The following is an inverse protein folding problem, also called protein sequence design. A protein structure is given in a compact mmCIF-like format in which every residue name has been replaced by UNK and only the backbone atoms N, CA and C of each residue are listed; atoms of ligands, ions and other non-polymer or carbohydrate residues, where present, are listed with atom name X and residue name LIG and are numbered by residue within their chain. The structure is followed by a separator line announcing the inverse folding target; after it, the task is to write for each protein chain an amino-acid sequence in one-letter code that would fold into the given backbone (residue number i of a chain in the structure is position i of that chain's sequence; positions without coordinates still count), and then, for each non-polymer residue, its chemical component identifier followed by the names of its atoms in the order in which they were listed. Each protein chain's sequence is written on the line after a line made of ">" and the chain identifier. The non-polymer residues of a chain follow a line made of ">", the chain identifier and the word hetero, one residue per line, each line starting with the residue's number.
data_IF_117276433569
#
_entry.id   IF_117276433569
#
_cell.length_a   1.000
_cell.length_b   1.000
_cell.length_c   1.000
_cell.angle_alpha   90.00
_cell.angle_beta   90.00
_cell.angle_gamma   90.00
#
_symmetry.space_group_name_H-M   'P 1'
#
loop_
_entity.id
_entity.type
_entity.pdbx_description
1 polymer ?
#
# COMPACT_ATOMS: atom_id res chain seq x y z
N UNK A 1 -9.37 -0.11 -4.93
CA UNK A 1 -9.94 0.42 -6.21
C UNK A 1 -10.42 1.27 -6.17
N UNK A 2 -10.26 2.04 -8.03
CA UNK A 2 -10.67 3.26 -7.91
C UNK A 2 -11.55 3.24 -9.07
N UNK A 3 -12.66 3.84 -8.98
CA UNK A 3 -14.24 3.89 -10.19
C UNK A 3 -14.39 5.32 -10.57
N UNK A 4 -13.91 5.78 -11.39
CA UNK A 4 -14.52 7.14 -12.08
C UNK A 4 -15.70 6.90 -12.97
N UNK A 5 -16.27 7.87 -13.48
CA UNK A 5 -17.02 7.85 -13.80
C UNK A 5 -17.77 9.53 -14.31
N UNK A 6 -17.38 9.46 -15.86
CA UNK A 6 -17.11 10.89 -16.19
C UNK A 6 -18.55 10.75 -17.74
N UNK A 7 -19.02 12.32 -17.40
CA UNK A 7 -20.15 12.55 -18.69
C UNK A 7 -19.46 12.68 -19.99
N UNK A 8 -19.66 12.13 -20.68
CA UNK A 8 -18.85 12.33 -22.30
C UNK A 8 -19.85 12.96 -23.32
N UNK A 9 -21.30 13.38 -22.95
CA UNK A 9 -22.40 13.39 -23.84
C UNK A 9 -21.73 14.50 -25.03
N UNK A 10 -20.25 15.18 -24.94
CA UNK A 10 -19.68 15.89 -25.85
C UNK A 10 -18.70 15.28 -26.86
N UNK A 11 -18.74 13.81 -26.28
CA UNK A 11 -17.72 13.10 -27.30
C UNK A 11 -16.04 13.70 -26.77
N UNK A 12 -16.05 14.59 -26.28
CA UNK A 12 -14.79 15.15 -26.11
C UNK A 12 -13.27 15.23 -25.19
N UNK A 13 -14.01 13.53 -24.50
CA UNK A 13 -12.97 13.04 -23.52
C UNK A 13 -12.06 11.84 -24.18
N UNK A 14 -11.05 11.63 -24.34
CA UNK A 14 -9.98 10.87 -24.86
C UNK A 14 -9.80 9.92 -24.01
N UNK A 15 -10.19 8.74 -24.82
CA UNK A 15 -9.98 7.28 -23.62
C UNK A 15 -8.98 6.75 -23.34
N UNK A 16 -8.40 6.06 -21.96
CA UNK A 16 -6.96 6.53 -21.67
C UNK A 16 -6.91 4.89 -22.12
N UNK A 17 -5.41 4.62 -22.65
CA UNK A 17 -5.07 3.11 -22.51
C UNK A 17 -5.21 2.40 -21.65
N UNK A 18 -5.45 1.12 -21.41
CA UNK A 18 -4.87 0.46 -20.99
C UNK A 18 -3.85 0.28 -20.15
N UNK A 19 -3.53 0.16 -18.80
CA UNK A 19 -2.23 0.45 -18.07
C UNK A 19 -1.90 2.22 -18.06
N UNK A 20 -2.47 2.61 -18.33
CA UNK A 20 -2.60 4.63 -17.99
C UNK A 20 -2.36 4.78 -16.70
N UNK A 21 -1.78 5.67 -16.10
CA UNK A 21 -1.42 6.38 -14.82
C UNK A 21 -2.33 7.06 -14.54
N UNK A 22 -3.37 7.16 -13.55
CA UNK A 22 -4.08 7.73 -12.38
C UNK A 22 -3.36 8.61 -11.20
N UNK A 23 -3.04 9.29 -11.15
CA UNK A 23 -2.54 10.19 -9.90
C UNK A 23 -4.14 11.07 -9.23
N UNK A 24 -4.46 10.22 -8.46
CA UNK A 24 -5.31 11.17 -7.38
C UNK A 24 -5.05 11.57 -6.31
N UNK A 25 -6.02 13.02 -6.20
CA UNK A 25 -5.61 13.81 -5.16
C UNK A 25 -6.82 14.30 -4.90
N UNK A 26 -7.74 14.13 -3.19
CA UNK A 26 -9.26 14.64 -3.09
C UNK A 26 -8.73 16.11 -2.18
N UNK A 27 -10.07 16.85 -1.87
CA UNK A 27 -9.87 17.88 -0.62
C UNK A 27 -11.36 18.48 -1.31
N UNK A 28 -11.42 19.73 0.10
CA UNK A 28 -12.45 20.34 0.12
C UNK A 28 -12.12 21.53 -0.47
N UNK A 29 -13.13 22.29 -1.52
CA UNK A 29 -12.89 23.55 -1.74
C UNK A 29 -12.01 24.71 -1.07
N UNK A 30 -10.89 25.30 -1.17
CA UNK A 30 -10.37 25.99 -0.32
C UNK A 30 -8.96 25.43 0.26
N UNK A 31 -9.43 24.29 0.49
CA UNK A 31 -8.31 23.58 1.53
C UNK A 31 -7.31 22.47 0.23
N UNK A 32 -6.25 22.31 0.47
CA UNK A 32 -5.20 21.63 0.26
C UNK A 32 -5.82 20.46 -0.12
N UNK A 33 -5.26 20.01 -1.63
CA UNK A 33 -5.70 18.59 -1.83
C UNK A 33 -4.63 17.45 -0.86
N UNK A 34 -5.35 16.42 -0.80
CA UNK A 34 -5.14 15.32 0.00
C UNK A 34 -4.92 14.13 -1.20
N UNK A 35 -3.36 13.79 -1.62
CA UNK A 35 -2.91 12.66 -2.23
C UNK A 35 -3.01 11.11 -1.85
N UNK A 36 -3.80 10.61 -2.72
CA UNK A 36 -4.36 9.54 -2.62
C UNK A 36 -3.52 8.21 -3.25
N UNK A 37 -2.76 8.64 -4.20
CA UNK A 37 -1.54 7.76 -4.41
C UNK A 37 -1.91 7.63 -5.47
N UNK A 38 -1.15 6.78 -6.52
CA UNK A 38 -1.40 6.25 -7.91
C UNK A 38 -2.33 4.96 -8.28
N UNK A 39 -2.71 5.07 -8.88
CA UNK A 39 -3.78 4.09 -9.90
C UNK A 39 -3.23 3.36 -11.23
N UNK A 40 -3.62 2.03 -11.85
CA UNK A 40 -3.17 1.86 -12.87
C UNK A 40 -4.46 1.41 -13.57
N UNK A 41 -5.05 1.76 -14.82
CA UNK A 41 -6.07 1.67 -15.36
C UNK A 41 -5.86 0.38 -15.95
N UNK A 42 -6.98 -0.77 -15.60
CA UNK A 42 -7.31 -2.18 -15.46
C UNK A 42 -8.24 -2.31 -17.00
N UNK A 43 -9.37 -1.31 -16.91
CA UNK A 43 -10.44 -1.33 -17.74
C UNK A 43 -11.15 0.01 -17.88
N UNK A 44 -11.58 0.16 -19.23
CA UNK A 44 -12.29 1.30 -19.86
C UNK A 44 -13.30 0.93 -20.38
N UNK A 45 -14.85 1.60 -19.61
CA UNK A 45 -16.03 1.49 -21.01
C UNK A 45 -16.69 2.73 -20.82
N UNK A 46 -17.12 2.26 -22.44
CA UNK A 46 -17.73 3.72 -23.07
C UNK A 46 -19.21 3.36 -22.89
N UNK A 47 -20.36 4.07 -22.19
CA UNK A 47 -21.54 4.10 -23.11
C UNK A 47 -22.29 4.54 -23.95
N UNK A 48 -23.53 4.40 -24.61
CA UNK A 48 -24.14 5.12 -25.28
C UNK A 48 -24.91 6.02 -24.53
N UNK A 49 -25.86 7.23 -24.91
CA UNK A 49 -26.87 7.78 -24.40
C UNK A 49 -27.21 7.84 -23.38
N UNK A 50 -27.29 8.41 -22.29
CA UNK A 50 -26.20 9.25 -21.88
C UNK A 50 -24.75 8.63 -22.14
N UNK A 51 -24.15 9.55 -23.46
CA UNK A 51 -22.45 9.12 -22.86
C UNK A 51 -21.15 9.53 -22.17
N UNK A 52 -20.85 7.75 -21.16
CA UNK A 52 -20.58 7.90 -20.50
C UNK A 52 -18.84 6.81 -20.38
N UNK A 53 -18.09 7.56 -19.78
CA UNK A 53 -16.79 6.64 -20.08
C UNK A 53 -17.05 6.54 -18.18
N UNK A 54 -16.45 5.26 -18.23
CA UNK A 54 -16.48 4.62 -17.13
C UNK A 54 -15.16 3.99 -16.80
N UNK A 55 -14.01 4.15 -15.77
CA UNK A 55 -12.42 3.87 -15.71
C UNK A 55 -12.31 3.08 -14.68
N UNK A 56 -12.41 1.36 -14.90
CA UNK A 56 -11.64 0.94 -13.63
C UNK A 56 -10.54 0.66 -13.39
N UNK A 57 -10.14 1.38 -12.22
CA UNK A 57 -8.34 1.14 -11.76
C UNK A 57 -8.23 0.79 -10.80
N UNK A 58 -6.45 0.07 -10.58
CA UNK A 58 -5.87 -0.97 -9.23
C UNK A 58 -4.86 -0.09 -8.83
N UNK A 59 -4.82 0.26 -7.55
CA UNK A 59 -3.97 0.63 -6.85
C UNK A 59 -2.48 0.47 -7.64
N UNK A 60 -1.74 1.12 -8.11
CA UNK A 60 -0.09 1.09 -8.53
C UNK A 60 0.87 0.58 -7.58
N UNK A 61 0.53 0.65 -6.61
CA UNK A 61 1.39 0.12 -5.11
C UNK A 61 1.08 -1.13 -4.77
N UNK A 62 -0.41 -1.81 -5.28
CA UNK A 62 -0.52 -3.38 -5.36
C UNK A 62 -0.49 -3.96 -6.91
N UNK A 63 0.76 -3.93 -6.80
CA UNK A 63 1.51 -4.63 -8.11
C UNK A 63 1.60 -5.95 -7.78
N UNK A 64 0.84 -6.86 -9.28
CA UNK A 64 0.60 -8.23 -9.22
C UNK A 64 1.35 -9.01 -8.70
N UNK A 65 2.91 -8.85 -8.62
CA UNK A 65 3.91 -9.58 -8.02
C UNK A 65 4.18 -9.55 -6.42
N UNK A 66 3.43 -8.24 -6.10
CA UNK A 66 3.50 -8.56 -4.52
C UNK A 66 3.01 -9.25 -3.37
N UNK A 67 1.65 -9.62 -3.94
CA UNK A 67 0.67 -10.38 -3.48
C UNK A 67 0.70 -12.23 -3.87
N UNK A 68 2.27 -12.55 -5.00
CA UNK A 68 2.30 -13.35 -5.29
C UNK A 68 3.34 -14.08 -3.94
N UNK A 69 2.69 -15.68 -3.41
CA UNK A 69 3.53 -16.51 -2.41
C UNK A 69 4.72 -16.95 -2.93
N UNK A 70 5.80 -16.94 -2.17
CA UNK A 70 7.25 -17.12 -2.28
C UNK A 70 7.94 -18.15 -1.62
N UNK A 71 8.86 -18.45 -1.73
CA UNK A 71 9.66 -19.06 -0.95
C UNK A 71 11.73 -18.70 -0.96
N UNK A 72 11.46 -17.99 0.12
CA UNK A 72 12.97 -17.42 0.42
C UNK A 72 13.65 -17.65 2.26
N UNK A 73 14.83 -17.41 1.89
CA UNK A 73 15.56 -17.17 3.41
C UNK A 73 16.69 -16.34 3.83
N UNK A 74 16.47 -15.66 4.61
CA UNK A 74 17.61 -14.57 4.93
C UNK A 74 17.75 -14.81 6.55
N UNK A 75 19.09 -14.79 6.41
CA UNK A 75 20.23 -15.13 7.18
C UNK A 75 21.31 -14.27 7.68
N UNK A 76 21.33 -13.25 9.06
CA UNK A 76 22.33 -12.20 9.38
C UNK A 76 22.28 -11.11 8.67
N UNK A 77 21.12 -11.41 7.79
CA UNK A 77 20.99 -9.78 6.67
C UNK A 77 20.67 -8.75 7.70
N UNK A 78 21.28 -7.12 7.05
CA UNK A 78 20.58 -5.92 7.28
C UNK A 78 19.42 -5.48 7.27
N UNK A 79 18.32 -4.71 7.67
CA UNK A 79 17.21 -4.73 7.52
C UNK A 79 17.21 -3.62 5.82
N UNK A 80 18.55 -3.06 5.89
CA UNK A 80 18.79 -2.36 4.19
C UNK A 80 18.90 -3.57 3.22
N UNK A 81 19.71 -4.49 3.56
CA UNK A 81 19.58 -5.91 2.22
C UNK A 81 18.17 -6.25 1.83
N UNK A 82 17.42 -6.73 2.79
CA UNK A 82 16.22 -6.97 3.00
C UNK A 82 15.38 -6.18 2.33
N UNK A 83 14.76 -4.97 2.70
CA UNK A 83 14.39 -4.08 2.18
C UNK A 83 14.82 -3.51 0.19
N UNK A 84 15.96 -3.42 0.19
CA UNK A 84 16.15 -3.16 -1.33
C UNK A 84 16.30 -4.31 -2.31
N UNK A 85 16.51 -5.56 -1.71
CA UNK A 85 16.00 -7.01 -2.47
C UNK A 85 14.61 -6.90 -2.73
N UNK A 86 13.50 -7.16 -2.01
CA UNK A 86 12.20 -6.91 -2.04
C UNK A 86 11.73 -5.93 -2.89
N UNK A 87 12.35 -4.53 -2.87
CA UNK A 87 11.72 -3.44 -4.01
C UNK A 87 13.07 -3.33 -5.12
N UNK A 88 14.11 -4.15 -4.94
CA UNK A 88 14.37 -4.62 -6.88
C UNK A 88 13.44 -5.49 -7.72
N UNK A 89 12.49 -6.77 -6.56
CA UNK A 89 12.02 -7.35 -7.56
C UNK A 89 11.09 -6.62 -8.07
N UNK A 90 10.29 -5.69 -7.52
CA UNK A 90 9.40 -5.42 -7.74
C UNK A 90 9.39 -3.57 -8.56
N UNK A 91 10.41 -3.36 -8.84
CA UNK A 91 10.98 -2.22 -9.67
C UNK A 91 10.48 -0.96 -8.87
N UNK A 92 10.71 -1.10 -7.46
CA UNK A 92 10.31 0.03 -6.67
C UNK A 92 11.86 0.93 -6.17
N UNK A 93 11.33 1.99 -5.66
CA UNK A 93 13.06 2.97 -5.28
C UNK A 93 12.82 2.49 -3.47
N UNK A 94 13.84 1.74 -2.72
CA UNK A 94 13.87 1.79 -1.67
C UNK A 94 13.92 3.00 -0.70
N UNK A 95 13.44 2.94 0.09
CA UNK A 95 13.27 4.22 1.39
C UNK A 95 13.48 3.75 2.62
N UNK A 96 14.34 3.75 3.20
CA UNK A 96 14.87 2.80 4.32
C UNK A 96 15.00 4.72 5.45
N UNK A 97 14.10 4.17 6.62
CA UNK A 97 14.55 4.94 7.68
C UNK A 97 16.07 4.92 8.42
N UNK A 98 16.73 6.10 8.43
CA UNK A 98 18.42 6.07 8.89
C UNK A 98 18.39 5.30 10.64
N UNK A 99 17.62 5.02 11.27
CA UNK A 99 17.34 4.07 12.54
C UNK A 99 17.07 2.45 12.50
N UNK A 100 16.76 2.36 11.32
CA UNK A 100 16.44 1.04 11.08
C UNK A 100 17.59 0.06 10.12
N UNK A 101 18.19 1.40 9.24
CA UNK A 101 18.34 0.81 7.85
C UNK A 101 19.59 -0.74 8.75
N UNK A 102 20.41 -0.34 9.62
CA UNK A 102 21.86 -1.38 9.87
C UNK A 102 21.21 -2.34 10.80
N UNK A 103 19.89 -2.82 11.28
CA UNK A 103 19.80 -3.34 11.93
C UNK A 103 19.52 -4.81 11.42
N UNK A 104 20.26 -5.24 12.41
CA UNK A 104 20.41 -7.12 11.79
C UNK A 104 19.40 -7.69 11.95
N UNK A 105 18.85 -8.73 11.41
CA UNK A 105 17.75 -9.27 10.78
C UNK A 105 18.80 -11.04 11.49
N UNK A 106 18.45 -11.79 12.21
CA UNK A 106 19.18 -13.13 12.81
C UNK A 106 18.75 -14.03 11.89
N UNK A 107 17.38 -13.91 11.68
CA UNK A 107 17.07 -15.06 10.87
C UNK A 107 15.26 -14.31 9.85
N UNK A 108 14.87 -14.74 9.06
CA UNK A 108 13.92 -14.40 8.46
C UNK A 108 13.71 -15.10 7.52
N UNK A 109 12.82 -16.22 7.40
CA UNK A 109 12.33 -16.83 6.50
C UNK A 109 10.62 -16.53 5.69
N UNK A 110 10.82 -16.41 4.43
CA UNK A 110 9.49 -16.67 3.78
C UNK A 110 8.87 -17.40 3.31
N UNK A 111 8.13 -18.31 3.55
CA UNK A 111 7.71 -19.70 3.58
C UNK A 111 5.91 -19.85 2.76
N UNK A 112 5.91 -19.93 1.82
CA UNK A 112 4.03 -19.49 0.91
C UNK A 112 3.55 -18.30 1.39
N UNK A 113 4.54 -17.53 1.35
CA UNK A 113 4.41 -15.90 2.13
C UNK A 113 4.46 -15.16 1.09
N UNK A 114 3.60 -13.98 0.73
CA UNK A 114 3.78 -13.14 -0.27
C UNK A 114 4.85 -11.98 0.45
N UNK A 115 5.73 -11.22 -0.59
CA UNK A 115 6.53 -10.26 -0.50
C UNK A 115 5.82 -9.02 0.41
N UNK A 116 4.43 -8.54 0.41
CA UNK A 116 3.59 -7.69 1.03
C UNK A 116 3.20 -8.32 2.45
N UNK A 117 3.35 -9.51 2.69
CA UNK A 117 3.05 -10.13 4.21
C UNK A 117 4.38 -10.36 4.24
N UNK A 118 5.40 -10.69 3.74
CA UNK A 118 6.26 -10.17 4.82
C UNK A 118 7.48 -9.35 5.12
N UNK A 119 7.23 -8.25 4.17
CA UNK A 119 6.85 -7.02 4.47
C UNK A 119 6.40 -5.80 5.93
N UNK A 120 4.64 -6.57 5.84
CA UNK A 120 4.21 -6.21 7.07
C UNK A 120 4.72 -6.87 8.41
N UNK A 121 5.28 -8.19 8.63
CA UNK A 121 5.77 -8.97 9.22
C UNK A 121 6.71 -8.68 9.85
N UNK A 122 7.98 -8.15 8.68
CA UNK A 122 8.89 -7.59 8.93
C UNK A 122 9.10 -6.07 10.00
N UNK A 123 7.99 -5.33 8.92
CA UNK A 123 7.69 -3.73 9.97
C UNK A 123 7.18 -4.32 11.20
N UNK A 124 6.43 -5.05 11.87
CA UNK A 124 5.60 -5.35 13.04
C UNK A 124 6.76 -5.68 14.02
N UNK A 125 7.84 -6.72 13.20
CA UNK A 125 9.06 -6.70 13.99
C UNK A 125 10.14 -5.60 14.37
N UNK A 126 9.82 -4.66 13.67
CA UNK A 126 11.06 -3.49 14.24
C UNK A 126 10.03 -1.97 14.52
N UNK A 127 9.03 -2.23 15.17
CA UNK A 127 7.96 -1.20 15.60
C UNK A 127 7.29 -0.03 14.34
N UNK A 128 7.88 -0.91 13.10
CA UNK A 128 8.21 -0.06 11.93
C UNK A 128 6.94 0.04 10.96
N UNK A 129 6.67 1.07 10.04
CA UNK A 129 5.70 1.08 8.56
C UNK A 129 6.54 0.76 8.05
N UNK A 130 5.99 -0.66 7.03
CA UNK A 130 6.38 -0.84 5.74
C UNK A 130 5.14 -0.48 4.74
N UNK A 131 5.37 -0.48 3.90
CA UNK A 131 4.49 0.41 2.28
C UNK A 131 4.90 0.62 1.74
N UNK A 132 4.30 0.19 0.02
CA UNK A 132 4.57 0.81 -1.12
C UNK A 132 3.63 1.98 -1.51
N UNK A 133 4.40 3.17 -2.08
CA UNK A 133 3.83 4.31 -2.16
C UNK A 133 4.95 4.88 -3.24
N UNK A 134 3.48 5.84 -4.37
CA UNK A 134 4.76 6.40 -5.34
C UNK A 134 5.87 5.81 -6.04
N UNK A 135 5.81 4.41 -6.06
CA UNK A 135 7.18 3.60 -6.90
C UNK A 135 7.68 3.17 -6.12
N UNK A 136 7.89 3.42 -4.46
CA UNK A 136 8.32 3.53 -3.36
C UNK A 136 8.33 2.36 -2.47
N UNK A 137 9.32 1.59 -2.08
CA UNK A 137 8.98 0.83 -0.93
C UNK A 137 9.50 1.43 0.36
N UNK A 138 8.71 2.08 1.51
CA UNK A 138 8.80 2.77 2.18
C UNK A 138 9.27 2.23 3.55
N UNK A 139 10.09 1.69 4.19
CA UNK A 139 10.48 1.33 5.70
C UNK A 139 10.54 2.28 6.52
N UNK A 140 9.98 2.63 7.46
CA UNK A 140 10.67 3.69 8.66
C UNK A 140 9.92 3.00 9.98
N UNK A 141 10.28 3.93 11.01
CA UNK A 141 9.60 3.85 12.35
C UNK A 141 8.50 4.57 12.04
N UNK A 142 7.40 3.48 12.89
CA UNK A 142 6.23 3.56 12.72
C UNK A 142 6.31 4.89 14.18
N UNK A 143 5.39 5.51 14.52
CA UNK A 143 4.48 6.18 15.41
C UNK A 143 3.92 5.33 15.96
N UNK A 144 4.46 5.22 17.27
CA UNK A 144 3.33 4.15 18.44
C UNK A 144 2.09 4.60 18.59
N UNK A 145 0.97 3.62 18.43
CA UNK A 145 0.00 4.27 18.32
C UNK A 145 -0.70 3.39 19.17
N UNK A 146 -0.86 4.07 20.47
CA UNK A 146 -1.85 3.45 21.74
C UNK A 146 -3.04 2.38 21.53
N UNK A 147 -3.18 2.02 20.56
CA UNK A 147 -4.33 1.50 20.04
C UNK A 147 -4.33 -0.26 20.45
N UNK A 148 -2.76 -0.80 20.47
CA UNK A 148 -2.56 -2.38 20.71
C UNK A 148 -2.61 -2.43 22.31
N UNK A 149 -2.56 -1.52 22.76
CA UNK A 149 -2.57 -1.60 24.37
C UNK A 149 -4.16 -2.42 24.82
N UNK A 150 -5.23 -2.20 24.39
CA UNK A 150 -6.70 -2.56 24.48
C UNK A 150 -7.23 -3.77 24.37
N UNK A 151 -6.09 -4.99 23.50
CA UNK A 151 -6.61 -6.23 23.17
C UNK A 151 -5.72 -7.36 24.09
N UNK A 152 -4.98 -6.75 24.93
CA UNK A 152 -4.31 -7.78 25.75
C UNK A 152 -4.87 -8.00 27.48
N UNK A 153 -6.01 -6.43 27.84
CA UNK A 153 -6.75 -6.85 29.08
C UNK A 153 -7.88 -6.92 29.19
N UNK A 154 -9.05 -7.43 27.44
CA UNK A 154 -10.22 -7.24 27.86
C UNK A 154 -10.64 -8.56 27.76
N UNK A 155 -10.15 -9.11 28.85
CA UNK A 155 -10.99 -10.34 29.57
C UNK A 155 -11.77 -10.29 30.69
N UNK A 156 -11.57 -8.92 30.98
CA UNK A 156 -12.46 -9.15 32.35
C UNK A 156 -13.61 -7.73 32.47
N UNK A 157 -14.63 -8.01 31.68
CA UNK A 157 -15.77 -6.61 32.24
C UNK A 157 -16.18 -7.37 33.90
N UNK A 158 -16.63 -6.59 34.81
CA UNK A 158 -17.61 -6.23 35.41
C UNK A 158 -18.47 -5.01 34.92
N UNK A 159 -19.94 -5.66 35.14
CA UNK A 159 -20.81 -4.57 34.94
C UNK A 159 -20.71 -3.19 35.44
N UNK A 160 -21.22 -1.83 34.56
CA UNK A 160 -21.95 -0.87 34.61
C UNK A 160 -22.59 -0.74 35.92
N UNK A 161 -22.67 -0.24 37.08
CA UNK A 161 -23.65 0.47 37.80
C UNK A 161 -24.86 1.65 37.39
N UNK A 162 -26.02 1.23 37.19
CA UNK A 162 -26.98 2.35 36.27
C UNK A 162 -27.01 3.26 36.99
N UNK A 163 -27.01 4.25 36.32
CA UNK A 163 -28.13 5.82 36.31
C UNK A 163 -28.36 6.36 35.10
#
# INVERSE_FOLDING_TARGET
>A
MLDLSLDDSGGLLDIPNRGARLRVAIGWKGQPLVDKGVYTVDEVEHSGSPDTLSIHARSADMRTGLTQQRERSYHNQIVRQIITALAGAHKLKPVIGATLADEVVPHLDQTSESDANLLTRLADQFDAIGTVKDGRLLFHQGRRNHYRQWRAHAGHHPHPPGR
#
